data_IF_484532760805
#
_entry.id   IF_484532760805
#
_cell.length_a   1.000
_cell.length_b   1.000
_cell.length_c   1.000
_cell.angle_alpha   90.00
_cell.angle_beta   90.00
_cell.angle_gamma   90.00
#
_symmetry.space_group_name_H-M   'P 1'
#
loop_
_entity.id
_entity.type
_entity.pdbx_description
1 polymer ?
#
# COMPACT_ATOMS: atom_id res chain seq x y z
N UNK A 1 -12.92 12.30 -0.15
CA UNK A 1 -11.38 12.88 -0.32
C UNK A 1 -11.17 13.57 -1.37
N UNK A 2 -9.75 14.14 -0.89
CA UNK A 2 -9.29 15.43 -2.27
C UNK A 2 -8.14 14.27 -2.74
N UNK A 3 -8.57 13.34 -3.56
CA UNK A 3 -7.19 12.17 -4.22
C UNK A 3 -6.12 13.15 -4.91
N UNK A 4 -6.05 14.48 -4.78
CA UNK A 4 -4.81 14.96 -4.73
C UNK A 4 -3.50 15.18 -3.79
N UNK A 5 -4.14 15.07 -2.77
CA UNK A 5 -3.60 15.18 -1.64
C UNK A 5 -2.91 13.32 -1.12
N UNK A 6 -3.23 12.50 -1.48
CA UNK A 6 -3.03 11.05 -1.73
C UNK A 6 -1.76 10.96 -2.58
N UNK A 7 -2.02 11.64 -3.92
CA UNK A 7 -1.12 11.42 -5.26
C UNK A 7 0.07 12.43 -4.38
N UNK A 8 0.12 13.30 -3.72
CA UNK A 8 1.15 14.02 -3.45
C UNK A 8 2.15 13.63 -2.59
N UNK A 9 1.16 12.99 -1.13
CA UNK A 9 1.77 12.12 -0.31
C UNK A 9 2.41 10.41 -0.69
N UNK A 10 1.82 9.84 -1.77
CA UNK A 10 2.52 8.72 -2.15
C UNK A 10 4.02 8.86 -3.17
N UNK A 11 4.15 10.56 -4.12
CA UNK A 11 5.17 11.24 -4.38
C UNK A 11 6.02 11.46 -3.51
N UNK A 12 6.06 11.66 -2.49
CA UNK A 12 6.81 11.92 -1.53
C UNK A 12 7.39 10.26 -0.87
N UNK A 13 6.17 9.52 -0.20
CA UNK A 13 7.07 8.45 -0.02
C UNK A 13 7.74 7.81 -0.64
N UNK A 14 7.47 7.77 -2.35
CA UNK A 14 8.71 6.98 -3.14
C UNK A 14 9.93 7.77 -3.01
N UNK A 15 10.18 9.07 -3.00
CA UNK A 15 11.54 9.77 -2.34
C UNK A 15 12.21 9.00 -1.16
N UNK A 16 11.53 9.25 -0.19
CA UNK A 16 12.18 8.34 1.09
C UNK A 16 12.26 6.92 1.31
N UNK A 17 11.45 6.31 0.32
CA UNK A 17 11.55 4.72 0.09
C UNK A 17 12.54 4.74 -1.03
N UNK A 18 13.20 5.46 -1.59
CA UNK A 18 14.24 5.50 -2.49
C UNK A 18 15.66 5.26 -1.99
N UNK A 19 15.64 6.14 -0.49
CA UNK A 19 16.60 6.10 0.62
C UNK A 19 16.72 5.44 1.69
N UNK A 20 15.48 4.89 1.72
CA UNK A 20 15.60 3.94 2.91
C UNK A 20 14.05 3.16 3.04
N UNK A 21 14.34 1.90 2.71
CA UNK A 21 13.31 0.96 2.79
C UNK A 21 13.29 0.70 4.53
N UNK A 22 11.68 1.10 4.23
CA UNK A 22 10.79 0.41 5.72
C UNK A 22 9.58 0.01 5.82
N UNK A 23 9.03 -0.75 6.60
CA UNK A 23 8.01 -1.39 6.54
C UNK A 23 6.81 -0.41 7.02
N UNK A 24 7.16 0.79 7.76
CA UNK A 24 5.98 1.64 8.27
C UNK A 24 5.69 2.74 6.44
N UNK A 25 6.89 2.78 6.21
CA UNK A 25 6.33 3.73 4.78
C UNK A 25 6.07 2.49 3.58
N UNK A 26 6.24 1.20 3.63
CA UNK A 26 5.69 0.83 2.53
C UNK A 26 4.43 0.30 3.01
N UNK A 27 3.65 0.54 4.26
CA UNK A 27 2.35 0.11 4.78
C UNK A 27 1.42 1.56 4.57
N UNK A 28 2.28 2.72 4.66
CA UNK A 28 1.67 3.87 4.74
C UNK A 28 1.42 4.10 2.94
N UNK A 29 2.16 3.91 2.49
CA UNK A 29 1.94 3.90 0.84
C UNK A 29 0.52 3.39 0.90
N UNK A 30 0.60 1.84 0.78
CA UNK A 30 0.19 0.84 0.61
C UNK A 30 -1.52 1.28 1.02
N UNK A 31 -1.87 2.20 1.56
CA UNK A 31 -2.85 2.78 2.57
C UNK A 31 -3.39 3.32 1.67
N UNK A 32 -2.69 4.06 1.57
CA UNK A 32 -2.91 5.71 0.23
C UNK A 32 -2.98 4.96 -0.87
N UNK A 33 -2.84 4.02 -1.33
CA UNK A 33 -2.86 3.56 -2.71
C UNK A 33 -4.56 2.99 -2.46
N UNK A 34 -4.95 2.21 -1.35
CA UNK A 34 -6.00 1.35 -1.78
C UNK A 34 -7.00 2.20 -0.93
N UNK A 35 -6.91 3.88 -0.31
CA UNK A 35 -7.67 4.49 -0.62
C UNK A 35 -8.18 5.11 -2.01
N UNK A 36 -7.39 5.03 -2.93
CA UNK A 36 -7.53 5.94 -4.22
C UNK A 36 -7.75 4.82 -4.88
N UNK A 37 -8.05 3.52 -4.62
CA UNK A 37 -9.08 2.39 -5.36
C UNK A 37 -7.40 1.55 -6.10
N UNK A 38 -6.31 2.06 -6.59
CA UNK A 38 -5.15 1.22 -7.22
C UNK A 38 -4.99 -0.08 -6.28
N UNK A 39 -5.70 -0.62 -6.41
CA UNK A 39 -5.16 -2.66 -5.53
C UNK A 39 -4.34 -2.90 -5.86
N UNK A 40 -3.54 -2.66 -7.30
CA UNK A 40 -2.72 -4.01 -7.52
C UNK A 40 -1.36 -2.96 -6.94
N UNK A 41 -1.06 -1.71 -7.10
CA UNK A 41 -0.17 -0.93 -6.22
C UNK A 41 -0.16 -1.12 -4.71
N UNK A 42 -1.17 -1.52 -4.28
CA UNK A 42 -1.85 -1.57 -2.29
C UNK A 42 -1.04 -2.78 -2.30
N UNK A 43 -1.46 -3.87 -3.32
CA UNK A 43 -0.79 -5.03 -3.25
C UNK A 43 0.61 -5.73 -3.47
N UNK A 44 1.52 -5.12 -3.92
CA UNK A 44 2.74 -5.18 -4.45
C UNK A 44 3.58 -4.26 -2.94
N UNK A 45 2.91 -3.09 -2.32
CA UNK A 45 3.30 -3.00 -1.20
C UNK A 45 3.14 -3.46 0.11
N UNK A 46 2.22 -4.54 -0.03
CA UNK A 46 1.92 -5.24 1.21
C UNK A 46 2.88 -6.26 1.20
N UNK A 47 3.37 -6.83 -0.09
CA UNK A 47 3.88 -7.96 -0.14
C UNK A 47 5.17 -7.44 0.14
N UNK A 48 5.88 -6.24 -0.12
CA UNK A 48 6.98 -6.06 -0.08
C UNK A 48 7.51 -5.79 1.53
N UNK A 49 6.71 -5.30 2.25
CA UNK A 49 6.45 -5.41 3.63
C UNK A 49 6.18 -6.34 4.64
N UNK A 50 5.70 -7.41 4.48
CA UNK A 50 5.47 -8.55 4.63
C UNK A 50 6.63 -9.75 4.53
N UNK A 51 7.47 -9.23 3.17
CA UNK A 51 8.90 -9.64 3.12
C UNK A 51 9.95 -9.34 4.70
N UNK A 52 9.70 -7.75 4.92
CA UNK A 52 10.55 -7.38 6.14
C UNK A 52 9.88 -8.15 7.18
N UNK A 53 8.78 -8.13 7.56
CA UNK A 53 7.67 -8.81 8.61
C UNK A 53 6.96 -9.36 8.18
N UNK A 54 7.04 -10.96 8.52
CA UNK A 54 5.67 -11.89 8.02
C UNK A 54 4.59 -11.64 9.05
N UNK A 55 4.58 -10.90 9.71
CA UNK A 55 3.26 -11.13 11.00
C UNK A 55 2.93 -9.76 11.59
N UNK A 56 3.25 -8.81 10.56
CA UNK A 56 2.86 -7.10 10.82
C UNK A 56 1.08 -7.41 10.38
N UNK A 57 0.55 -7.55 11.69
CA UNK A 57 -0.74 -8.13 11.55
C UNK A 57 -1.36 -6.54 10.50
N UNK A 58 -1.29 -5.54 10.76
CA UNK A 58 -2.45 -4.19 9.90
C UNK A 58 -2.04 -4.51 8.30
N UNK A 59 -0.64 -4.91 7.81
CA UNK A 59 -0.34 -5.26 6.16
C UNK A 59 -1.26 -6.49 5.98
N UNK A 60 -1.17 -7.32 6.84
CA UNK A 60 -1.66 -8.63 6.36
C UNK A 60 -3.81 -8.79 6.37
N UNK A 61 -4.19 -7.51 7.12
CA UNK A 61 -5.09 -7.24 6.87
C UNK A 61 -5.86 -6.15 5.66
N UNK A 62 -4.91 -5.39 5.48
CA UNK A 62 -4.82 -4.34 4.14
C UNK A 62 -4.49 -5.56 3.32
N UNK A 63 -3.84 -6.42 3.22
CA UNK A 63 -3.24 -7.14 1.95
C UNK A 63 -4.85 -7.87 1.29
N UNK A 64 -5.53 -8.73 2.74
CA UNK A 64 -6.30 -9.58 2.21
C UNK A 64 -7.70 -8.80 1.43
N UNK A 65 -7.92 -7.54 2.63
CA UNK A 65 -8.60 -6.51 1.92
C UNK A 65 -8.82 -6.04 0.38
N UNK A 66 -7.41 -5.86 0.01
CA UNK A 66 -7.56 -5.19 -1.40
C UNK A 66 -7.29 -6.75 -1.86
N UNK A 67 -6.99 -7.49 -1.91
CA UNK A 67 -6.61 -8.59 -2.57
C UNK A 67 -8.75 -9.12 -2.90
N UNK A 68 -9.19 -9.04 -1.81
CA UNK A 68 -10.73 -9.31 -2.16
C UNK A 68 -11.26 -8.11 -3.34
N UNK A 69 -11.04 -7.06 -2.78
CA UNK A 69 -11.38 -6.01 -4.03
C UNK A 69 -11.29 -5.85 -5.40
N UNK A 70 -9.77 -6.31 -5.71
CA UNK A 70 -9.17 -6.37 -6.83
C UNK A 70 -9.52 -7.36 -7.99
N UNK A 71 -10.36 -8.44 -7.16
CA UNK A 71 -10.86 -9.76 -7.46
C UNK A 71 -12.39 -9.37 -7.92
N UNK A 72 -12.60 -8.47 -7.46
CA UNK A 72 -13.87 -7.80 -7.43
C UNK A 72 -14.11 -6.87 -9.02
N UNK A 73 -13.17 -6.11 -8.47
CA UNK A 73 -13.06 -4.85 -10.03
C UNK A 73 -12.73 -6.42 -11.12
N UNK A 74 -12.29 -7.37 -11.23
CA UNK A 74 -11.63 -8.31 -12.52
C UNK A 74 -12.97 -9.40 -12.98
N UNK A 75 -14.54 -8.70 -12.31
CA UNK A 75 -15.67 -9.65 -13.05
C UNK A 75 -16.73 -8.91 -13.34
#
# INVERSE_FOLDING_TARGET
MDDHKEAEAITELNKIIAFKLDLQLLHLRAAFQDSMGDYSSTLRDCEAALCLDPNHSDTIELYQKSQKRANEQQR
#
